data_IF_408423750832
#
_entry.id   IF_408423750832
#
_cell.length_a   1.000
_cell.length_b   1.000
_cell.length_c   1.000
_cell.angle_alpha   90.00
_cell.angle_beta   90.00
_cell.angle_gamma   90.00
#
_symmetry.space_group_name_H-M   'P 1'
#
loop_
_entity.id
_entity.type
_entity.pdbx_description
1 polymer ?
#
# COMPACT_ATOMS: atom_id res chain seq x y z
N UNK A 1 21.71 0.00 43.52
CA UNK A 1 22.97 -0.21 42.84
C UNK A 1 23.04 1.33 41.79
N UNK A 2 24.56 1.79 42.24
CA UNK A 2 24.82 2.85 41.57
C UNK A 2 25.17 2.92 39.85
N UNK A 3 24.74 3.73 39.25
CA UNK A 3 24.89 3.35 37.22
C UNK A 3 25.59 4.77 37.33
N UNK A 4 27.02 4.81 36.25
CA UNK A 4 27.59 5.82 36.01
C UNK A 4 27.23 6.00 34.38
N UNK A 5 26.66 7.44 34.34
CA UNK A 5 26.53 7.90 32.68
C UNK A 5 27.64 8.84 32.21
N UNK A 6 28.04 8.91 31.41
CA UNK A 6 28.93 9.78 30.62
C UNK A 6 28.33 10.24 29.57
N UNK A 7 28.49 11.52 29.44
CA UNK A 7 27.60 12.68 28.42
C UNK A 7 28.88 12.87 27.87
N UNK A 8 29.21 12.59 26.11
CA UNK A 8 29.81 13.37 25.35
C UNK A 8 29.32 14.67 24.63
N UNK A 9 29.88 15.91 24.82
CA UNK A 9 29.04 16.79 23.95
C UNK A 9 29.55 17.57 22.66
N UNK A 10 30.69 16.93 22.65
CA UNK A 10 30.91 17.12 20.90
C UNK A 10 30.00 16.45 19.71
N UNK A 11 29.52 14.92 20.07
CA UNK A 11 28.65 13.91 19.35
C UNK A 11 26.86 14.36 19.88
N UNK A 12 26.97 14.56 21.09
CA UNK A 12 25.97 14.62 22.13
C UNK A 12 25.80 12.98 22.14
N UNK A 13 26.48 12.16 22.37
CA UNK A 13 26.32 10.98 22.96
C UNK A 13 26.57 10.35 24.12
N UNK A 14 25.56 9.72 24.51
CA UNK A 14 24.99 9.38 26.06
C UNK A 14 25.71 7.91 26.21
N UNK A 15 26.36 6.94 27.12
CA UNK A 15 26.79 5.70 27.60
C UNK A 15 26.27 5.79 29.11
N UNK A 16 25.61 5.00 29.20
CA UNK A 16 25.43 4.32 30.81
C UNK A 16 25.59 2.77 30.82
N UNK A 17 26.62 2.48 32.20
CA UNK A 17 27.26 1.52 32.69
C UNK A 17 26.15 0.22 32.49
N UNK A 18 24.95 0.70 32.49
CA UNK A 18 23.97 -0.45 31.80
C UNK A 18 23.69 -1.11 30.81
N UNK A 19 24.32 -0.36 29.91
CA UNK A 19 24.16 -0.65 28.39
C UNK A 19 23.03 -0.89 27.84
N UNK A 20 21.96 -0.17 28.20
CA UNK A 20 20.32 -1.04 27.80
C UNK A 20 20.34 -0.14 26.45
N UNK A 21 21.19 0.68 25.71
CA UNK A 21 20.91 1.24 24.14
C UNK A 21 21.89 -0.37 23.66
N UNK A 22 22.88 0.17 24.11
CA UNK A 22 24.01 -1.71 23.38
C UNK A 22 22.97 -2.66 23.52
N UNK A 23 22.19 -3.29 24.30
CA UNK A 23 21.63 -4.01 24.77
C UNK A 23 20.21 -4.43 23.84
N UNK A 24 19.15 -3.51 24.32
CA UNK A 24 18.22 -3.89 23.22
C UNK A 24 17.71 -2.23 22.77
N UNK A 25 18.87 -1.55 22.30
CA UNK A 25 18.33 -0.42 21.31
C UNK A 25 17.37 0.71 22.31
N UNK A 26 17.41 0.69 23.43
CA UNK A 26 15.95 1.65 24.58
C UNK A 26 17.31 2.26 25.57
N UNK A 27 17.05 3.43 25.47
CA UNK A 27 17.52 4.52 26.34
C UNK A 27 17.13 4.32 27.72
N UNK A 28 17.99 3.71 29.04
CA UNK A 28 17.27 3.74 30.29
C UNK A 28 17.07 5.13 31.18
N UNK A 29 16.49 4.44 32.13
CA UNK A 29 16.22 6.19 33.00
C UNK A 29 17.08 6.69 33.43
N UNK A 30 18.61 6.06 33.71
CA UNK A 30 19.49 6.81 33.75
C UNK A 30 20.21 7.68 32.38
N UNK A 31 20.11 7.67 31.28
CA UNK A 31 20.27 8.61 30.32
C UNK A 31 19.18 9.56 30.03
N UNK A 32 17.60 9.39 30.86
CA UNK A 32 16.97 10.24 30.14
C UNK A 32 16.98 11.37 32.01
N UNK A 33 17.59 11.15 32.92
CA UNK A 33 17.85 11.84 34.27
C UNK A 33 18.79 13.04 33.25
N UNK A 34 19.90 12.61 32.45
CA UNK A 34 21.08 13.08 32.14
C UNK A 34 20.77 14.14 31.02
N UNK A 35 19.72 13.58 29.94
CA UNK A 35 19.10 15.02 29.55
C UNK A 35 18.37 15.36 29.93
N UNK A 36 17.77 15.11 30.69
CA UNK A 36 16.51 16.51 32.25
C UNK A 36 17.89 17.48 32.66
N UNK A 37 18.83 17.11 33.03
CA UNK A 37 19.90 17.86 33.60
C UNK A 37 20.68 18.73 32.51
N UNK A 38 20.76 18.23 31.52
CA UNK A 38 21.24 19.22 30.09
C UNK A 38 20.66 20.00 29.48
N UNK A 39 19.09 19.78 29.66
CA UNK A 39 18.18 20.41 28.91
C UNK A 39 18.17 20.45 27.62
N UNK A 40 18.17 19.01 27.15
CA UNK A 40 18.35 17.98 25.70
C UNK A 40 16.73 18.43 25.73
N UNK A 41 15.92 19.20 24.24
CA UNK A 41 14.58 18.96 24.40
C UNK A 41 14.21 17.65 23.59
N UNK A 42 15.29 17.36 22.59
CA UNK A 42 15.25 16.43 21.42
C UNK A 42 16.14 15.50 21.79
N UNK A 43 15.62 13.59 21.94
CA UNK A 43 16.60 13.03 21.68
C UNK A 43 17.49 12.97 20.91
N UNK A 44 18.58 12.27 20.59
CA UNK A 44 19.54 12.23 19.06
C UNK A 44 18.75 11.53 18.09
N UNK A 45 18.97 11.64 17.22
CA UNK A 45 17.64 11.02 15.80
C UNK A 45 18.85 9.63 15.84
N UNK A 46 20.09 9.38 15.86
CA UNK A 46 21.00 8.60 16.21
C UNK A 46 20.02 7.43 17.39
N UNK A 47 19.69 8.03 18.53
CA UNK A 47 19.13 7.00 19.54
C UNK A 47 17.53 6.32 19.27
N UNK A 48 17.40 7.14 18.26
CA UNK A 48 15.76 7.22 17.76
C UNK A 48 15.72 6.13 16.63
N UNK A 49 16.16 4.84 16.85
CA UNK A 49 16.17 3.47 16.05
C UNK A 49 14.85 3.25 15.62
N UNK A 50 14.68 2.50 14.43
CA UNK A 50 13.21 1.60 13.69
C UNK A 50 12.30 1.14 15.15
N UNK A 51 12.72 0.71 16.22
CA UNK A 51 12.41 0.09 17.32
C UNK A 51 11.52 0.86 18.31
N UNK A 52 11.97 2.39 17.43
CA UNK A 52 11.11 3.62 18.61
C UNK A 52 10.13 4.56 17.68
N UNK A 53 10.50 4.04 16.47
CA UNK A 53 9.22 4.42 15.29
C UNK A 53 7.75 3.73 15.21
N UNK A 54 6.89 4.12 15.48
CA UNK A 54 5.22 3.61 15.53
C UNK A 54 5.12 2.86 14.44
N UNK A 55 5.78 2.45 13.30
CA UNK A 55 5.74 2.09 12.09
C UNK A 55 6.11 0.88 12.01
N UNK A 56 6.40 0.21 13.56
CA UNK A 56 6.69 -1.18 13.44
C UNK A 56 5.96 -1.79 14.67
N UNK A 57 5.28 -1.13 15.32
CA UNK A 57 4.35 -1.60 16.29
C UNK A 57 3.01 -1.99 15.89
N UNK A 58 2.31 -2.85 15.50
CA UNK A 58 1.92 -3.57 15.15
C UNK A 58 1.41 -4.64 16.29
N UNK A 59 2.15 -4.30 17.36
CA UNK A 59 2.60 -5.24 18.46
C UNK A 59 1.80 -4.71 19.55
N UNK A 60 0.89 -5.57 20.34
CA UNK A 60 0.46 -5.30 21.63
C UNK A 60 1.13 -5.78 23.07
N UNK A 61 1.99 -4.81 23.48
CA UNK A 61 2.44 -5.80 25.08
C UNK A 61 1.24 -5.18 25.98
N UNK A 62 0.56 -6.44 26.20
CA UNK A 62 -0.04 -6.73 27.86
C UNK A 62 -0.94 -6.09 28.01
N UNK A 63 -2.43 -5.22 27.81
CA UNK A 63 -3.92 -5.97 28.45
C UNK A 63 -4.45 -5.50 29.54
N UNK A 64 -5.67 -4.72 29.57
CA UNK A 64 -6.36 -4.45 30.17
C UNK A 64 -7.71 -4.26 29.49
N UNK A 65 -8.80 -4.83 29.99
CA UNK A 65 -10.07 -4.71 28.92
C UNK A 65 -10.31 -3.57 29.34
N UNK A 66 -11.20 -3.21 27.59
CA UNK A 66 -12.51 -2.11 27.56
C UNK A 66 -13.22 -2.95 26.46
N UNK A 67 -14.53 -3.02 26.62
CA UNK A 67 -15.68 -3.55 25.88
C UNK A 67 -15.47 -2.38 24.66
N UNK A 68 -15.25 -2.98 23.32
CA UNK A 68 -15.22 -2.30 22.45
C UNK A 68 -14.76 -2.73 21.25
N UNK A 69 -15.44 -3.79 20.79
CA UNK A 69 -15.60 -3.72 19.08
C UNK A 69 -14.52 -5.23 18.83
N UNK A 70 -14.71 -6.62 18.56
CA UNK A 70 -14.77 -8.18 17.72
C UNK A 70 -14.55 -7.20 16.53
N UNK A 71 -13.78 -7.45 15.74
CA UNK A 71 -13.47 -8.49 14.73
C UNK A 71 -11.89 -9.01 14.17
N UNK A 72 -11.49 -10.19 15.12
CA UNK A 72 -10.14 -10.74 14.69
C UNK A 72 -10.25 -11.27 14.02
N UNK A 73 -9.35 -10.75 13.46
CA UNK A 73 -8.89 -10.71 11.61
C UNK A 73 -7.88 -12.10 11.48
N UNK A 74 -7.82 -13.35 10.35
CA UNK A 74 -7.01 -13.76 10.24
C UNK A 74 -5.49 -13.01 10.31
N UNK A 75 -5.01 -11.77 10.02
CA UNK A 75 -4.14 -10.80 10.37
C UNK A 75 -3.84 -10.36 11.92
N UNK A 76 -4.45 -10.61 12.50
CA UNK A 76 -4.45 -10.33 14.43
C UNK A 76 -4.05 -11.39 14.72
N UNK A 77 -3.91 -12.76 14.32
CA UNK A 77 -3.53 -13.89 15.32
C UNK A 77 -1.76 -14.30 14.81
N UNK A 78 -1.39 -13.84 13.47
CA UNK A 78 -0.63 -13.78 12.78
C UNK A 78 0.66 -12.67 13.57
N UNK A 79 -0.07 -11.57 14.04
CA UNK A 79 0.68 -10.81 14.43
C UNK A 79 0.78 -11.37 16.10
N UNK A 80 0.15 -11.98 16.52
CA UNK A 80 -0.09 -11.92 17.89
C UNK A 80 1.27 -13.77 18.51
N UNK A 81 1.27 -14.27 16.97
CA UNK A 81 2.34 -15.40 16.72
C UNK A 81 3.76 -14.95 16.99
N UNK A 82 3.47 -13.96 15.87
CA UNK A 82 5.43 -13.15 15.85
C UNK A 82 5.81 -12.07 16.73
N UNK A 83 4.75 -11.94 17.35
CA UNK A 83 5.21 -11.44 19.06
C UNK A 83 5.25 -12.40 20.12
N UNK A 84 4.82 -13.28 20.01
CA UNK A 84 5.28 -14.21 21.25
C UNK A 84 6.60 -14.66 20.56
N UNK A 85 6.91 -14.90 19.44
CA UNK A 85 7.87 -15.78 18.87
C UNK A 85 9.24 -14.72 19.20
N UNK A 86 9.01 -13.95 18.87
CA UNK A 86 9.88 -12.55 19.16
C UNK A 86 10.61 -12.29 20.35
N UNK A 87 9.53 -12.20 21.36
CA UNK A 87 9.83 -12.50 23.23
C UNK A 87 10.40 -13.55 23.68
N UNK A 88 10.29 -14.90 23.06
CA UNK A 88 10.97 -15.78 23.26
C UNK A 88 12.32 -15.99 22.57
N UNK A 89 12.54 -15.67 21.64
CA UNK A 89 13.88 -15.36 21.30
C UNK A 89 14.95 -14.91 21.59
N UNK A 90 14.29 -13.46 22.42
CA UNK A 90 14.96 -12.48 22.86
C UNK A 90 15.28 -12.91 24.38
N UNK A 91 14.37 -13.83 24.81
CA UNK A 91 14.17 -14.16 26.21
C UNK A 91 15.80 -15.25 26.29
N UNK A 92 15.37 -16.11 25.33
CA UNK A 92 16.57 -17.01 25.03
C UNK A 92 18.29 -16.56 24.31
N UNK A 93 17.80 -15.32 23.90
CA UNK A 93 19.70 -14.29 24.20
C UNK A 93 19.84 -13.98 25.34
N UNK A 94 19.35 -13.14 25.96
CA UNK A 94 19.04 -12.69 27.84
C UNK A 94 19.95 -13.72 28.63
N UNK A 95 19.37 -15.15 28.36
CA UNK A 95 19.54 -16.78 29.26
C UNK A 95 20.83 -16.58 28.50
N UNK A 96 21.62 -16.52 27.77
CA UNK A 96 22.72 -17.11 26.87
C UNK A 96 23.83 -15.77 26.93
N UNK A 97 23.15 -14.96 26.97
CA UNK A 97 24.57 -13.47 26.76
C UNK A 97 25.70 -13.76 27.08
N UNK A 98 26.12 -14.01 28.27
CA UNK A 98 27.14 -14.09 29.14
C UNK A 98 28.24 -15.59 29.13
N UNK A 99 27.22 -16.55 28.28
CA UNK A 99 28.34 -17.89 27.65
C UNK A 99 28.42 -17.96 26.28
N UNK A 100 29.82 -17.88 25.61
CA UNK A 100 29.69 -17.86 23.94
C UNK A 100 29.34 -18.83 23.31
N UNK A 101 29.01 -20.29 24.39
CA UNK A 101 29.63 -21.45 23.68
C UNK A 101 27.63 -21.87 23.51
N UNK A 102 27.24 -21.14 24.26
CA UNK A 102 25.63 -21.51 24.74
C UNK A 102 24.86 -20.54 23.45
N UNK A 103 25.51 -19.36 23.45
CA UNK A 103 25.19 -18.18 22.25
C UNK A 103 25.42 -18.85 20.51
N UNK A 104 26.63 -19.28 20.47
CA UNK A 104 26.83 -20.07 19.12
C UNK A 104 26.04 -20.93 19.03
N UNK A 105 25.27 -21.73 20.01
CA UNK A 105 24.43 -23.00 19.66
C UNK A 105 23.78 -23.17 19.41
N UNK A 106 22.64 -21.14 20.43
CA UNK A 106 21.42 -20.89 19.92
C UNK A 106 21.40 -20.15 18.16
N UNK A 107 22.47 -19.62 17.74
CA UNK A 107 22.85 -19.01 16.47
C UNK A 107 22.64 -19.39 16.04
N UNK A 108 23.46 -21.55 15.99
CA UNK A 108 23.34 -22.23 15.09
C UNK A 108 21.70 -22.76 14.68
N UNK A 109 21.14 -22.79 15.99
CA UNK A 109 19.84 -23.53 15.71
C UNK A 109 18.81 -22.75 14.67
N UNK A 110 19.03 -21.35 15.18
CA UNK A 110 18.11 -20.31 14.15
C UNK A 110 18.88 -20.65 13.11
N UNK A 111 19.79 -20.30 12.71
CA UNK A 111 20.64 -20.48 10.98
C UNK A 111 19.77 -22.32 10.18
N UNK A 112 19.64 -23.33 11.11
CA UNK A 112 19.51 -24.35 10.47
C UNK A 112 18.19 -23.88 10.22
N UNK A 113 17.18 -23.08 10.78
CA UNK A 113 15.48 -23.16 10.73
C UNK A 113 15.20 -22.35 9.57
N UNK A 114 15.97 -21.44 9.45
CA UNK A 114 16.13 -20.18 8.39
C UNK A 114 16.35 -20.73 7.13
N UNK A 115 17.59 -21.57 6.93
CA UNK A 115 17.53 -22.28 5.99
C UNK A 115 16.37 -23.12 5.89
N UNK A 116 16.38 -24.12 6.25
CA UNK A 116 15.09 -25.12 6.35
C UNK A 116 13.56 -24.61 5.86
N UNK A 117 13.46 -23.37 6.08
CA UNK A 117 12.32 -22.46 6.06
C UNK A 117 12.32 -21.63 4.41
N UNK A 118 13.62 -21.53 4.19
CA UNK A 118 14.26 -21.13 2.68
C UNK A 118 13.47 -22.15 1.47
N UNK A 119 14.34 -23.64 1.79
CA UNK A 119 13.74 -24.42 1.17
C UNK A 119 12.20 -24.88 0.84
N UNK A 120 11.85 -24.34 2.35
CA UNK A 120 10.23 -24.72 2.09
C UNK A 120 9.23 -23.97 1.28
N UNK A 121 9.75 -22.88 1.47
CA UNK A 121 9.24 -21.80 0.35
C UNK A 121 9.92 -21.62 -0.95
N UNK A 122 11.02 -22.38 -1.70
CA UNK A 122 11.20 -22.84 -2.69
C UNK A 122 10.50 -23.92 -3.58
N UNK A 123 10.56 -25.21 -2.47
CA UNK A 123 9.51 -25.98 -2.82
C UNK A 123 8.49 -25.91 -3.19
N UNK A 124 8.08 -24.64 -2.99
CA UNK A 124 6.17 -24.07 -3.64
C UNK A 124 6.42 -23.40 -4.55
N UNK A 125 7.59 -22.87 -4.83
CA UNK A 125 7.95 -22.02 -6.52
C UNK A 125 8.32 -22.91 -7.48
N UNK A 126 7.86 -24.14 -7.58
CA UNK A 126 7.82 -25.29 -9.05
C UNK A 126 6.42 -24.67 -9.52
N UNK A 127 7.31 -23.97 -10.73
CA UNK A 127 6.50 -23.49 -12.15
C UNK A 127 4.90 -22.90 -11.58
N UNK A 128 4.80 -21.54 -10.89
CA UNK A 128 4.27 -20.44 -11.59
C UNK A 128 4.55 -20.21 -13.16
N UNK A 129 3.92 -20.95 -13.81
CA UNK A 129 3.85 -21.01 -15.15
C UNK A 129 3.11 -19.30 -15.07
N UNK A 130 3.70 -18.26 -15.51
CA UNK A 130 3.78 -16.74 -15.09
C UNK A 130 2.57 -16.65 -15.96
N UNK A 131 2.73 -17.39 -17.06
CA UNK A 131 0.92 -17.07 -18.03
C UNK A 131 -0.57 -17.66 -17.66
N UNK A 132 -0.38 -18.45 -16.41
CA UNK A 132 -1.56 -18.55 -15.41
C UNK A 132 -2.00 -17.44 -14.81
N UNK A 133 -1.08 -16.54 -14.34
CA UNK A 133 -1.26 -15.05 -13.41
C UNK A 133 -1.60 -14.63 -14.35
N UNK A 134 -1.44 -14.14 -15.52
CA UNK A 134 -1.79 -13.22 -16.51
C UNK A 134 -3.26 -13.57 -16.67
N UNK A 135 -3.34 -14.94 -17.07
CA UNK A 135 -4.70 -15.36 -17.38
C UNK A 135 -5.90 -14.99 -16.60
N UNK A 136 -5.62 -15.59 -15.29
CA UNK A 136 -6.57 -15.22 -13.99
C UNK A 136 -7.06 -13.77 -13.82
N UNK A 137 -5.67 -12.96 -14.30
CA UNK A 137 -5.83 -11.25 -14.17
C UNK A 137 -6.80 -11.16 -15.13
N UNK A 138 -6.38 -11.54 -16.59
CA UNK A 138 -7.11 -10.81 -18.16
C UNK A 138 -8.56 -11.86 -17.88
N UNK A 139 -8.79 -12.71 -17.35
CA UNK A 139 -10.11 -13.79 -17.15
C UNK A 139 -9.97 -14.28 -19.01
N UNK A 140 -8.84 -14.47 -19.20
CA UNK A 140 -9.18 -14.87 -20.95
C UNK A 140 -7.56 -15.65 -21.24
N UNK A 141 -7.34 -17.31 -21.64
CA UNK A 141 -6.37 -17.40 -21.97
C UNK A 141 -5.75 -16.87 -23.03
N UNK A 142 -4.22 -16.85 -23.16
CA UNK A 142 -3.32 -16.09 -24.42
C UNK A 142 -3.49 -16.83 -25.90
N UNK A 143 -4.29 -16.14 -26.86
CA UNK A 143 -4.33 -16.83 -27.76
C UNK A 143 -3.26 -17.31 -28.41
N UNK A 144 -3.21 -18.60 -29.20
CA UNK A 144 -1.97 -19.69 -29.65
C UNK A 144 -1.28 -18.79 -30.95
N UNK A 145 -1.80 -17.59 -31.50
CA UNK A 145 -1.46 -17.10 -33.04
C UNK A 145 -1.72 -15.73 -32.23
N UNK A 146 -0.79 -14.56 -32.14
CA UNK A 146 -0.99 -13.45 -32.03
C UNK A 146 -0.79 -12.66 -33.32
N UNK A 147 -2.23 -12.44 -34.37
CA UNK A 147 -1.66 -10.91 -35.27
C UNK A 147 -1.94 -10.02 -35.01
N UNK A 148 -0.56 -8.92 -34.52
CA UNK A 148 -0.72 -7.74 -34.31
C UNK A 148 -0.96 -7.07 -35.97
N UNK A 149 -2.32 -6.43 -35.69
CA UNK A 149 -2.07 -5.70 -37.23
C UNK A 149 -2.19 -4.24 -37.06
N UNK A 150 -1.74 -4.03 -38.02
CA UNK A 150 -1.30 -1.96 -37.84
C UNK A 150 -2.34 -1.40 -37.35
N UNK A 151 -2.51 -0.64 -36.19
CA UNK A 151 -4.17 0.23 -35.56
C UNK A 151 -4.74 0.76 -37.11
N UNK A 152 -6.26 0.31 -37.18
CA UNK A 152 -7.16 1.26 -38.11
C UNK A 152 -6.63 2.74 -38.50
N UNK A 153 -6.04 2.86 -39.77
CA UNK A 153 -5.82 4.45 -39.59
C UNK A 153 -6.92 5.13 -39.95
N UNK A 154 -6.48 5.83 -38.39
CA UNK A 154 -7.89 7.14 -38.24
C UNK A 154 -7.49 8.46 -39.12
N UNK A 155 -8.55 8.96 -39.79
CA UNK A 155 -8.76 10.12 -40.46
C UNK A 155 -8.01 11.03 -39.09
N UNK A 156 -7.25 11.67 -38.44
CA UNK A 156 -6.61 12.79 -37.18
C UNK A 156 -6.94 14.10 -38.35
N UNK A 157 -6.93 14.01 -39.11
CA UNK A 157 -7.55 15.67 -39.89
C UNK A 157 -8.81 15.26 -39.68
N UNK A 158 -9.53 16.48 -39.14
CA UNK A 158 -11.15 16.26 -39.17
C UNK A 158 -11.57 16.35 -40.11
N UNK A 159 -13.39 15.80 -40.68
CA UNK A 159 -14.11 15.78 -41.28
C UNK A 159 -14.00 16.88 -42.55
N UNK A 160 -13.02 16.21 -43.87
CA UNK A 160 -12.79 17.45 -44.72
C UNK A 160 -14.28 18.19 -45.21
N UNK A 161 -15.32 17.49 -44.52
CA UNK A 161 -16.48 18.58 -45.04
C UNK A 161 -16.04 20.05 -44.52
N UNK A 162 -16.52 20.91 -45.05
CA UNK A 162 -16.62 22.54 -44.45
C UNK A 162 -17.26 22.19 -43.52
N UNK A 163 -17.45 23.60 -42.28
CA UNK A 163 -18.14 23.48 -41.82
C UNK A 163 -18.93 24.79 -42.39
N UNK A 164 -21.04 24.56 -42.07
CA UNK A 164 -21.36 25.76 -43.10
C UNK A 164 -21.78 27.22 -41.85
N UNK A 165 -21.31 27.97 -42.70
CA UNK A 165 -21.87 29.22 -41.90
C UNK A 165 -23.47 29.44 -41.39
N UNK A 166 -23.98 30.00 -40.51
CA UNK A 166 -25.11 30.27 -40.21
C UNK A 166 -26.28 30.88 -41.20
N UNK A 167 -25.00 31.58 -41.58
CA UNK A 167 -26.11 32.08 -43.24
C UNK A 167 -26.30 31.38 -44.36
N UNK A 168 -25.52 30.37 -44.13
CA UNK A 168 -25.43 28.92 -45.39
C UNK A 168 -26.66 28.59 -44.73
N UNK A 169 -26.39 27.79 -43.76
CA UNK A 169 -27.74 27.19 -42.96
C UNK A 169 -29.20 27.60 -43.13
N UNK A 170 -29.11 28.77 -42.78
CA UNK A 170 -30.51 29.34 -42.72
C UNK A 170 -31.17 29.83 -44.36
N UNK A 171 -30.16 29.85 -45.17
CA UNK A 171 -30.49 29.76 -46.84
C UNK A 171 -30.80 28.95 -47.11
N UNK A 172 -30.18 27.04 -46.40
CA UNK A 172 -31.03 26.29 -47.14
C UNK A 172 -32.11 25.50 -46.12
N UNK A 173 -32.53 26.46 -45.33
CA UNK A 173 -33.70 25.87 -44.84
C UNK A 173 -34.92 26.83 -45.29
N UNK A 174 -34.77 28.01 -45.79
CA UNK A 174 -35.48 28.98 -46.48
C UNK A 174 -36.07 27.94 -47.81
N UNK A 175 -34.85 27.11 -48.52
CA UNK A 175 -35.26 26.39 -49.29
C UNK A 175 -35.64 24.90 -49.04
N UNK A 176 -36.08 24.58 -48.53
CA UNK A 176 -37.18 23.33 -48.02
C UNK A 176 -38.46 23.51 -48.44
N UNK A 177 -38.95 22.56 -49.32
CA UNK A 177 -40.60 22.70 -49.65
C UNK A 177 -41.25 22.26 -48.18
N UNK A 178 -42.73 23.11 -48.32
CA UNK A 178 -43.71 22.16 -47.16
C UNK A 178 -44.20 21.23 -47.61
N UNK A 179 -43.97 20.23 -46.64
CA UNK A 179 -44.66 18.61 -46.45
C UNK A 179 -45.50 18.42 -45.81
N UNK A 180 -46.48 17.10 -46.50
CA UNK A 180 -47.49 17.36 -45.45
C UNK A 180 -47.55 16.13 -44.44
N UNK A 181 -47.84 16.60 -43.06
CA UNK A 181 -47.65 15.68 -41.79
C UNK A 181 -48.63 14.71 -41.79
N UNK A 182 -48.35 13.66 -41.60
CA UNK A 182 -49.19 12.69 -41.24
C UNK A 182 -50.27 12.47 -39.82
N UNK A 183 -49.70 13.58 -39.01
CA UNK A 183 -50.65 13.60 -37.36
C UNK A 183 -51.21 14.70 -37.87
N UNK A 184 -51.23 15.74 -38.02
CA UNK A 184 -52.17 17.01 -38.86
C UNK A 184 -52.59 17.21 -39.61
N UNK A 185 -51.94 16.41 -40.77
CA UNK A 185 -52.44 16.46 -41.92
C UNK A 185 -52.10 18.04 -42.62
N UNK A 186 -51.80 18.82 -42.31
CA UNK A 186 -51.16 20.54 -42.91
C UNK A 186 -49.73 20.03 -43.36
N UNK A 187 -50.06 21.20 -44.34
CA UNK A 187 -48.51 21.60 -45.53
C UNK A 187 -47.61 21.88 -44.58
N UNK A 188 -46.50 21.89 -43.43
CA UNK A 188 -45.21 22.57 -43.23
C UNK A 188 -44.09 22.21 -43.15
N UNK A 189 -43.26 22.77 -42.47
CA UNK A 189 -41.62 22.68 -42.37
C UNK A 189 -41.91 21.69 -41.39
N UNK A 190 -42.79 21.05 -40.67
CA UNK A 190 -42.37 19.75 -39.83
C UNK A 190 -42.93 18.40 -40.25
N UNK A 191 -42.72 17.28 -39.95
CA UNK A 191 -43.42 16.02 -39.74
C UNK A 191 -43.90 15.27 -38.50
N UNK A 192 -44.41 14.12 -38.59
CA UNK A 192 -45.07 13.87 -37.40
C UNK A 192 -44.32 13.62 -35.90
N UNK A 193 -43.16 13.35 -36.02
CA UNK A 193 -42.26 13.62 -34.88
C UNK A 193 -42.59 15.03 -34.90
N UNK A 194 -41.79 16.14 -35.22
CA UNK A 194 -41.99 17.06 -34.38
C UNK A 194 -43.38 18.17 -34.91
N UNK A 195 -45.01 17.50 -34.85
CA UNK A 195 -45.91 17.80 -34.92
C UNK A 195 -46.46 19.11 -33.79
N UNK A 196 -46.38 20.12 -34.00
CA UNK A 196 -46.81 21.06 -32.54
C UNK A 196 -48.14 20.36 -32.39
N UNK A 197 -49.19 19.32 -32.62
CA UNK A 197 -50.08 18.40 -32.16
C UNK A 197 -49.43 17.90 -30.81
N UNK A 198 -48.41 17.31 -31.10
CA UNK A 198 -47.72 16.03 -30.26
C UNK A 198 -47.43 16.66 -28.60
N UNK A 199 -47.47 18.43 -28.62
CA UNK A 199 -47.09 19.16 -27.30
C UNK A 199 -48.47 19.66 -26.41
N UNK A 200 -49.33 19.43 -27.30
CA UNK A 200 -50.50 19.49 -26.76
C UNK A 200 -51.39 18.51 -25.94
N UNK A 201 -50.59 17.40 -25.28
CA UNK A 201 -50.93 16.40 -24.66
C UNK A 201 -50.20 16.39 -23.62
#
# INVERSE_FOLDING_TARGET
MISTVRYCARDGTTHCSWKNYERIGLLCRHIFVVFKNLKIEKIPDFYVTNRWCKFHLLKPMFDVGGPEMDKVSFTDQNKTLVSRLMSDIHFCIALVEHTPDLLLAVSNTINQHKEALIDKLQDGKLSSDTSSVFENFCGTSAPSEVRVLPPAQVSTKGSGKRIKGGKEVSIEESNKTKRLCQTCKEYGFHDSRNCPMNHEK
#
